data_IF_521059344060
#
_entry.id   IF_521059344060
#
_cell.length_a   1.000
_cell.length_b   1.000
_cell.length_c   1.000
_cell.angle_alpha   90.00
_cell.angle_beta   90.00
_cell.angle_gamma   90.00
#
_symmetry.space_group_name_H-M   'P 1'
#
loop_
_entity.id
_entity.type
_entity.pdbx_description
1 polymer ?
#
# COMPACT_ATOMS: atom_id res chain seq x y z
N UNK A 1 23.17 59.02 11.37
CA UNK A 1 23.91 58.39 10.44
C UNK A 1 25.03 57.24 10.72
N UNK A 2 24.65 56.41 9.37
CA UNK A 2 25.27 55.12 9.36
C UNK A 2 26.09 54.12 10.87
N UNK A 3 25.83 53.18 10.59
CA UNK A 3 25.76 51.73 10.18
C UNK A 3 27.34 51.27 10.07
N UNK A 4 28.13 50.08 10.57
CA UNK A 4 28.72 49.07 10.11
C UNK A 4 29.70 48.97 9.39
N UNK A 5 30.56 48.32 9.80
CA UNK A 5 31.04 46.60 8.96
C UNK A 5 32.55 46.86 8.97
N UNK A 6 32.58 45.05 9.83
CA UNK A 6 33.70 43.79 9.48
C UNK A 6 34.53 43.42 8.28
N UNK A 7 35.82 43.40 8.09
CA UNK A 7 36.74 42.42 8.27
C UNK A 7 36.51 41.09 6.51
N UNK A 8 37.77 41.62 5.98
CA UNK A 8 39.05 40.29 6.01
C UNK A 8 39.12 39.21 5.32
N UNK A 9 39.45 39.51 3.82
CA UNK A 9 39.91 38.15 3.38
C UNK A 9 40.98 37.41 3.82
N UNK A 10 40.92 35.66 3.24
CA UNK A 10 42.48 35.18 3.19
C UNK A 10 42.19 34.26 1.98
N UNK A 11 42.54 33.15 1.50
CA UNK A 11 42.45 32.72 0.53
C UNK A 11 43.04 31.01 -0.04
N UNK A 12 42.74 30.47 -0.28
CA UNK A 12 43.68 28.78 -1.27
C UNK A 12 43.43 27.80 -0.22
N UNK A 13 43.28 26.27 -0.37
CA UNK A 13 43.62 25.78 -1.86
C UNK A 13 44.10 24.16 -1.78
N UNK A 14 43.57 23.42 -2.44
CA UNK A 14 43.53 21.94 -2.37
C UNK A 14 43.55 20.89 -1.40
N UNK A 15 43.43 19.19 -2.27
CA UNK A 15 42.44 18.37 -2.50
C UNK A 15 43.39 17.54 -1.86
N UNK A 16 43.27 16.59 -1.36
CA UNK A 16 43.78 14.86 -1.10
C UNK A 16 43.29 13.93 -0.30
N UNK A 17 42.76 13.27 -0.24
CA UNK A 17 42.80 11.31 -0.42
C UNK A 17 42.02 11.52 1.08
N UNK A 18 40.92 10.79 1.20
CA UNK A 18 40.45 9.86 1.82
C UNK A 18 40.78 8.03 1.85
N UNK A 19 41.42 7.57 2.17
CA UNK A 19 40.95 6.27 2.34
C UNK A 19 40.27 5.46 3.06
N UNK A 20 39.41 4.97 3.09
CA UNK A 20 39.00 4.38 3.82
C UNK A 20 38.90 2.35 3.81
N UNK A 21 39.45 1.50 4.77
CA UNK A 21 39.47 0.63 4.75
C UNK A 21 38.19 -0.33 4.39
N UNK A 22 38.06 -1.44 3.64
CA UNK A 22 37.18 -2.55 3.57
C UNK A 22 37.55 -3.44 4.40
N UNK A 23 37.36 -3.86 5.75
CA UNK A 23 37.88 -4.87 6.36
C UNK A 23 36.86 -6.13 5.58
N UNK A 24 37.81 -7.93 5.60
CA UNK A 24 37.59 -8.60 5.05
C UNK A 24 36.52 -9.67 6.08
N UNK A 25 35.39 -10.28 5.64
CA UNK A 25 35.37 -11.57 5.94
C UNK A 25 35.16 -12.71 5.12
N UNK A 26 35.92 -13.73 4.48
CA UNK A 26 36.14 -14.83 3.48
C UNK A 26 35.65 -15.68 4.60
N UNK A 27 35.37 -16.83 3.87
CA UNK A 27 35.20 -18.63 4.59
C UNK A 27 34.71 -18.67 3.28
N UNK A 28 36.20 -20.01 3.18
CA UNK A 28 36.29 -20.42 1.89
C UNK A 28 35.49 -21.62 1.27
N UNK A 29 36.26 -21.85 0.00
CA UNK A 29 35.61 -23.22 -0.81
C UNK A 29 35.93 -24.54 -0.25
N UNK A 30 34.83 -25.58 -0.10
CA UNK A 30 35.62 -26.94 -0.53
C UNK A 30 35.29 -27.58 -2.35
N UNK A 31 36.39 -28.27 -2.93
CA UNK A 31 36.69 -28.33 -4.40
C UNK A 31 36.45 -29.60 -5.11
N UNK A 32 35.94 -29.36 -6.30
CA UNK A 32 35.85 -30.77 -6.67
C UNK A 32 35.16 -30.87 -8.48
N UNK A 33 35.39 -30.73 -8.94
CA UNK A 33 36.79 -31.51 -9.60
C UNK A 33 36.11 -32.29 -11.27
N UNK A 34 37.33 -31.75 -12.58
CA UNK A 34 37.25 -32.55 -13.41
C UNK A 34 36.16 -31.79 -15.08
N UNK A 35 36.10 -31.51 -15.68
CA UNK A 35 37.49 -31.78 -16.85
C UNK A 35 36.77 -32.09 -18.07
N UNK A 36 35.97 -31.12 -19.80
CA UNK A 36 36.43 -31.16 -20.75
C UNK A 36 36.78 -30.40 -21.40
N UNK A 37 37.39 -30.05 -22.26
CA UNK A 37 37.43 -29.26 -23.66
C UNK A 37 36.96 -29.93 -24.52
N UNK A 38 35.63 -29.40 -24.91
CA UNK A 38 35.68 -29.42 -26.76
C UNK A 38 35.52 -28.22 -27.94
N UNK A 39 36.09 -27.89 -28.62
CA UNK A 39 36.37 -26.65 -29.68
C UNK A 39 35.24 -27.39 -30.48
N UNK A 40 34.61 -26.14 -31.20
CA UNK A 40 34.39 -25.66 -32.22
C UNK A 40 33.36 -26.04 -33.20
N UNK A 41 32.25 -25.75 -33.55
CA UNK A 41 31.67 -25.63 -34.92
C UNK A 41 31.06 -24.16 -35.15
N UNK A 42 31.14 -23.55 -36.42
CA UNK A 42 30.65 -22.24 -36.64
C UNK A 42 29.13 -23.45 -37.59
N UNK A 43 28.12 -22.71 -37.11
CA UNK A 43 26.76 -22.97 -38.17
C UNK A 43 25.63 -21.62 -37.91
N UNK A 44 25.37 -20.83 -38.89
CA UNK A 44 24.31 -19.83 -39.19
C UNK A 44 22.91 -20.49 -39.22
N UNK A 45 22.13 -20.80 -38.67
CA UNK A 45 20.73 -21.01 -38.58
C UNK A 45 19.41 -20.18 -38.41
N UNK A 46 18.43 -19.82 -39.10
CA UNK A 46 17.66 -18.89 -39.31
C UNK A 46 16.59 -19.80 -38.88
N UNK A 47 16.19 -19.33 -37.11
CA UNK A 47 15.28 -20.16 -36.72
C UNK A 47 13.46 -19.22 -36.82
N UNK A 48 12.99 -19.71 -37.90
CA UNK A 48 11.48 -18.97 -38.17
C UNK A 48 10.95 -20.01 -37.45
N UNK A 49 9.79 -19.06 -36.50
CA UNK A 49 8.77 -20.37 -34.89
C UNK A 49 8.14 -20.21 -36.12
N UNK A 50 7.32 -21.31 -35.88
CA UNK A 50 6.08 -21.54 -36.55
C UNK A 50 5.18 -22.14 -35.66
N UNK A 51 4.06 -20.98 -35.76
CA UNK A 51 2.97 -20.96 -34.72
C UNK A 51 2.01 -22.14 -35.17
N UNK A 52 1.57 -22.93 -34.17
CA UNK A 52 0.44 -24.26 -34.53
C UNK A 52 -0.82 -22.94 -34.04
N UNK A 53 -1.84 -23.17 -35.19
CA UNK A 53 -3.00 -22.65 -34.29
C UNK A 53 -4.04 -23.82 -33.63
N UNK A 54 -4.00 -23.43 -32.56
CA UNK A 54 -5.28 -24.43 -31.69
C UNK A 54 -7.06 -23.83 -32.48
N UNK A 55 -7.69 -25.14 -33.04
CA UNK A 55 -8.75 -24.55 -32.98
C UNK A 55 -9.95 -24.98 -32.49
N UNK A 56 -10.95 -23.56 -32.32
CA UNK A 56 -12.04 -23.51 -31.28
C UNK A 56 -12.94 -23.60 -32.57
N UNK A 57 -13.96 -23.96 -32.12
CA UNK A 57 -15.23 -24.56 -32.91
C UNK A 57 -16.65 -23.65 -32.61
N UNK A 58 -16.88 -22.28 -32.79
CA UNK A 58 -18.09 -21.59 -31.93
C UNK A 58 -19.24 -22.38 -32.23
N UNK A 59 -19.68 -22.93 -30.88
CA UNK A 59 -21.23 -23.50 -30.79
C UNK A 59 -22.46 -22.78 -30.83
N UNK A 60 -23.51 -22.79 -31.45
CA UNK A 60 -24.59 -22.09 -31.85
C UNK A 60 -25.27 -21.19 -30.94
N UNK A 61 -25.62 -19.77 -31.25
CA UNK A 61 -26.43 -18.88 -30.45
C UNK A 61 -27.54 -19.05 -31.60
N UNK A 62 -28.74 -20.11 -30.81
CA UNK A 62 -30.54 -19.60 -31.64
C UNK A 62 -31.11 -18.90 -30.77
N UNK A 63 -31.43 -17.55 -31.45
CA UNK A 63 -32.40 -16.67 -31.04
C UNK A 63 -34.21 -17.12 -31.04
N UNK A 64 -34.47 -16.93 -29.89
CA UNK A 64 -35.65 -16.65 -29.78
C UNK A 64 -36.60 -16.00 -29.03
N UNK A 65 -37.33 -14.61 -29.12
CA UNK A 65 -38.19 -13.81 -28.51
C UNK A 65 -39.34 -13.83 -26.90
N UNK A 66 -38.82 -13.38 -26.49
CA UNK A 66 -40.16 -12.51 -26.30
C UNK A 66 -41.57 -13.19 -24.96
N UNK A 67 -41.69 -12.12 -24.42
CA UNK A 67 -43.35 -12.00 -23.87
C UNK A 67 -43.28 -12.73 -22.29
N UNK A 68 -43.37 -11.57 -21.10
CA UNK A 68 -43.39 -11.62 -19.99
C UNK A 68 -43.87 -10.85 -19.09
N UNK A 69 -44.13 -10.19 -19.42
CA UNK A 69 -44.64 -8.56 -18.27
C UNK A 69 -45.67 -9.15 -17.01
N UNK A 70 -44.68 -9.34 -16.10
CA UNK A 70 -45.49 -8.32 -14.83
C UNK A 70 -45.42 -8.24 -13.94
N UNK A 71 -46.14 -7.12 -13.36
CA UNK A 71 -45.97 -6.21 -12.95
C UNK A 71 -45.98 -6.14 -11.00
N UNK A 72 -45.12 -5.51 -10.34
CA UNK A 72 -44.94 -6.19 -8.74
C UNK A 72 -46.18 -5.60 -8.42
N UNK A 73 -47.16 -6.36 -7.43
CA UNK A 73 -48.20 -5.98 -6.97
C UNK A 73 -47.73 -5.03 -5.78
N UNK A 74 -48.35 -3.47 -5.83
CA UNK A 74 -47.90 -2.89 -4.04
C UNK A 74 -48.88 -3.47 -3.02
N UNK A 75 -47.96 -3.83 -1.77
CA UNK A 75 -48.78 -3.62 -0.66
C UNK A 75 -48.48 -2.46 0.06
N UNK A 76 -49.71 -2.68 0.52
CA UNK A 76 -50.00 -0.76 1.46
C UNK A 76 -49.12 -1.19 3.13
N UNK A 77 -48.73 -0.57 3.63
CA UNK A 77 -47.88 -0.25 4.94
C UNK A 77 -48.99 -0.26 5.87
N UNK A 78 -48.67 -1.26 7.35
CA UNK A 78 -49.88 -0.59 8.35
C UNK A 78 -49.67 0.45 8.77
N UNK A 79 -50.74 0.62 9.59
CA UNK A 79 -50.46 1.88 10.05
C UNK A 79 -49.91 2.28 11.24
N UNK A 80 -49.70 3.48 11.68
CA UNK A 80 -48.42 3.99 13.08
C UNK A 80 -49.18 3.51 14.11
N UNK A 81 -48.75 3.12 15.48
CA UNK A 81 -49.01 3.01 16.62
C UNK A 81 -49.09 4.64 17.35
N UNK A 82 -49.67 4.58 18.04
CA UNK A 82 -50.14 5.88 19.01
C UNK A 82 -48.80 6.18 19.81
N UNK A 83 -48.27 7.29 19.66
CA UNK A 83 -47.54 8.18 21.08
C UNK A 83 -47.48 8.28 22.18
N UNK A 84 -46.83 7.69 22.77
CA UNK A 84 -46.65 7.77 24.34
C UNK A 84 -45.90 9.07 24.37
N UNK A 85 -47.05 9.54 25.66
CA UNK A 85 -46.78 11.34 25.81
C UNK A 85 -45.50 11.90 27.01
N UNK A 86 -45.47 12.83 26.78
CA UNK A 86 -43.60 13.80 27.08
C UNK A 86 -44.04 13.49 28.61
N UNK A 87 -43.12 13.41 29.42
CA UNK A 87 -42.58 14.24 30.09
C UNK A 87 -41.29 14.02 30.65
N UNK A 88 -40.82 15.45 30.74
CA UNK A 88 -39.81 16.17 31.53
C UNK A 88 -40.28 17.55 32.50
N UNK A 89 -39.40 18.06 33.38
CA UNK A 89 -37.98 17.88 33.68
C UNK A 89 -37.80 18.01 34.77
N UNK A 90 -35.94 18.04 34.90
CA UNK A 90 -35.67 18.40 36.11
C UNK A 90 -33.78 18.46 36.37
N UNK A 91 -33.32 19.37 36.86
CA UNK A 91 -31.80 19.57 36.07
C UNK A 91 -30.34 18.44 37.59
N UNK A 92 -29.61 18.66 36.64
CA UNK A 92 -28.18 18.98 37.77
C UNK A 92 -27.75 17.33 38.52
N UNK A 93 -26.65 17.25 37.61
CA UNK A 93 -25.40 16.87 38.46
C UNK A 93 -24.19 16.33 37.20
N UNK A 94 -22.97 17.15 36.43
CA UNK A 94 -22.18 16.95 36.26
C UNK A 94 -20.72 16.03 37.17
N UNK A 95 -19.96 15.47 36.56
CA UNK A 95 -18.63 14.72 36.20
C UNK A 95 -19.01 13.11 37.05
N UNK A 96 -18.72 12.99 35.89
CA UNK A 96 -17.45 11.62 36.06
C UNK A 96 -17.47 11.42 34.10
N UNK A 97 -16.22 12.08 33.72
CA UNK A 97 -15.66 11.29 32.27
C UNK A 97 -15.35 9.64 32.39
N UNK A 98 -16.17 9.22 32.84
CA UNK A 98 -15.86 7.22 31.96
C UNK A 98 -15.87 7.13 30.84
N UNK A 99 -14.21 6.66 30.23
CA UNK A 99 -14.39 5.87 29.27
C UNK A 99 -15.83 5.83 28.58
N UNK A 100 -16.06 6.24 27.75
CA UNK A 100 -17.86 6.09 26.79
C UNK A 100 -17.12 4.61 25.94
N UNK A 101 -16.73 3.57 26.49
CA UNK A 101 -16.30 2.40 25.58
C UNK A 101 -17.83 2.30 24.89
N UNK A 102 -17.84 2.61 23.53
CA UNK A 102 -18.47 2.54 22.45
C UNK A 102 -18.88 1.25 22.18
N UNK A 103 -20.27 0.76 22.74
CA UNK A 103 -20.64 -0.42 22.57
C UNK A 103 -21.20 0.09 20.87
N UNK A 104 -20.14 0.13 20.02
CA UNK A 104 -20.53 0.01 18.41
C UNK A 104 -21.35 -1.65 17.68
N UNK A 105 -22.10 -1.74 17.07
CA UNK A 105 -22.31 -2.86 16.63
C UNK A 105 -21.28 -3.63 15.48
N UNK A 106 -21.54 -5.08 16.14
CA UNK A 106 -20.72 -6.11 16.24
C UNK A 106 -19.40 -6.38 15.23
N UNK A 107 -19.20 -5.13 14.47
CA UNK A 107 -18.15 -5.01 13.14
C UNK A 107 -17.22 -3.71 12.86
N UNK A 108 -16.00 -3.77 12.61
CA UNK A 108 -15.48 -2.67 12.16
C UNK A 108 -15.21 -2.13 11.51
N UNK A 109 -15.03 -0.79 11.40
CA UNK A 109 -15.51 -0.16 10.46
C UNK A 109 -14.02 0.11 9.99
N UNK A 110 -13.90 0.09 7.99
CA UNK A 110 -12.99 0.26 7.20
C UNK A 110 -13.04 1.50 6.43
N UNK A 111 -11.54 2.45 6.08
CA UNK A 111 -12.16 3.10 5.07
C UNK A 111 -11.29 2.88 4.26
N UNK A 112 -12.11 3.07 3.36
CA UNK A 112 -10.77 2.37 2.00
C UNK A 112 -11.31 4.00 1.21
N UNK A 113 -9.98 5.48 1.08
CA UNK A 113 -10.07 6.21 1.11
C UNK A 113 -10.10 6.71 -0.57
N UNK A 114 -11.46 7.28 -0.63
CA UNK A 114 -11.58 7.57 -2.31
C UNK A 114 -11.41 9.32 -2.04
N UNK A 115 -10.13 9.32 -3.16
CA UNK A 115 -9.68 10.79 -3.51
C UNK A 115 -8.96 10.81 -4.90
N UNK A 116 -10.22 9.56 -5.57
CA UNK A 116 -10.30 9.60 -7.22
C UNK A 116 -8.85 8.82 -7.55
N UNK A 117 -8.22 8.22 -7.12
CA UNK A 117 -7.43 7.80 -7.28
C UNK A 117 -7.22 6.12 -6.61
N UNK A 118 -6.32 5.36 -7.71
CA UNK A 118 -5.91 4.11 -7.43
C UNK A 118 -7.02 3.04 -7.44
N UNK A 119 -7.41 1.88 -7.31
CA UNK A 119 -8.14 0.40 -8.00
C UNK A 119 -8.86 0.38 -6.60
N UNK A 120 -9.71 1.40 -6.22
CA UNK A 120 -10.98 1.47 -5.23
C UNK A 120 -11.41 -0.25 -4.76
N UNK A 121 -12.29 -0.48 -6.03
CA UNK A 121 -13.25 -1.68 -6.28
C UNK A 121 -12.33 -2.75 -5.93
N UNK A 122 -11.37 -3.15 -6.68
CA UNK A 122 -10.36 -3.93 -6.38
C UNK A 122 -9.45 -4.40 -4.79
N UNK A 123 -9.44 -2.78 -4.34
CA UNK A 123 -9.24 -2.94 -3.26
C UNK A 123 -10.09 -3.29 -1.83
N UNK A 124 -11.44 -2.30 -2.18
CA UNK A 124 -12.27 -2.91 -1.25
C UNK A 124 -13.08 -4.26 -1.43
N UNK A 125 -13.02 -4.94 -2.65
CA UNK A 125 -12.94 -6.73 -2.25
C UNK A 125 -12.15 -7.43 -2.04
N UNK A 126 -11.10 -7.17 -1.87
CA UNK A 126 -9.85 -7.60 -1.69
C UNK A 126 -10.07 -7.78 0.39
N UNK A 127 -10.59 -6.65 0.86
CA UNK A 127 -10.59 -6.51 2.21
C UNK A 127 -11.80 -7.55 2.68
N UNK A 128 -13.13 -7.40 2.03
CA UNK A 128 -14.10 -7.89 2.07
C UNK A 128 -14.10 -9.18 2.23
N UNK A 129 -13.46 -9.99 0.87
CA UNK A 129 -12.74 -11.34 1.08
C UNK A 129 -11.98 -11.94 1.59
N UNK A 130 -10.60 -11.22 2.28
CA UNK A 130 -9.82 -11.26 3.46
C UNK A 130 -10.27 -11.38 5.17
N UNK A 131 -11.58 -10.36 4.72
CA UNK A 131 -12.37 -10.55 6.08
C UNK A 131 -12.65 -11.65 6.61
N UNK A 132 -14.03 -11.88 5.34
CA UNK A 132 -14.76 -13.12 5.16
C UNK A 132 -13.98 -14.63 5.57
N UNK A 133 -12.97 -14.67 4.54
CA UNK A 133 -12.21 -15.64 4.97
C UNK A 133 -11.19 -15.65 6.41
N UNK A 134 -11.48 -14.56 7.27
CA UNK A 134 -10.83 -14.80 8.51
C UNK A 134 -11.61 -14.69 9.57
N UNK A 135 -13.13 -14.32 9.03
CA UNK A 135 -14.51 -14.66 10.14
C UNK A 135 -14.43 -13.48 11.35
N UNK A 136 -14.03 -12.04 10.01
CA UNK A 136 -14.08 -10.74 10.71
C UNK A 136 -14.94 -10.13 10.18
N UNK A 137 -16.10 -10.19 11.26
CA UNK A 137 -17.14 -8.95 10.76
C UNK A 137 -16.49 -7.37 10.76
N UNK A 138 -16.62 -6.91 9.23
CA UNK A 138 -16.40 -5.87 9.20
C UNK A 138 -17.44 -5.08 8.20
N UNK A 139 -17.44 -3.59 8.42
CA UNK A 139 -17.90 -2.85 7.49
C UNK A 139 -16.84 -2.04 6.57
N UNK A 140 -16.61 -2.53 5.49
CA UNK A 140 -15.71 -1.89 4.23
C UNK A 140 -16.66 -0.72 4.08
N UNK A 141 -16.08 0.56 3.87
CA UNK A 141 -16.63 1.57 3.09
C UNK A 141 -15.84 2.31 1.93
N UNK A 142 -15.89 2.63 0.63
CA UNK A 142 -15.08 3.68 0.13
C UNK A 142 -16.14 4.90 -0.07
N UNK A 143 -15.19 5.97 0.51
CA UNK A 143 -15.59 7.31 1.22
C UNK A 143 -14.55 8.51 0.88
N UNK A 144 -15.00 9.25 0.35
CA UNK A 144 -14.12 10.64 1.01
C UNK A 144 -14.77 11.80 1.74
N UNK A 145 -15.47 11.09 2.86
CA UNK A 145 -16.47 11.82 4.12
C UNK A 145 -14.92 11.92 4.81
N UNK A 146 -14.56 12.99 5.33
CA UNK A 146 -13.42 12.99 6.87
C UNK A 146 -13.91 12.81 7.96
N UNK A 147 -15.58 12.90 8.46
CA UNK A 147 -16.06 12.19 9.45
C UNK A 147 -16.21 10.91 9.52
N UNK A 148 -15.97 10.52 8.62
CA UNK A 148 -16.64 8.26 8.08
C UNK A 148 -14.89 8.06 8.13
N UNK A 149 -13.71 8.82 7.78
CA UNK A 149 -12.47 8.43 8.10
C UNK A 149 -11.76 9.02 9.31
N UNK A 150 -12.29 10.25 9.97
CA UNK A 150 -12.10 9.72 11.79
C UNK A 150 -12.51 9.18 12.18
N UNK A 151 -13.58 8.38 11.95
CA UNK A 151 -13.85 7.55 13.02
C UNK A 151 -13.70 6.34 12.72
N UNK A 152 -13.18 5.93 11.71
CA UNK A 152 -12.95 4.55 11.02
C UNK A 152 -11.93 3.56 12.07
N UNK A 153 -12.19 2.55 12.18
CA UNK A 153 -11.07 1.57 13.09
C UNK A 153 -10.21 1.36 12.34
N UNK A 154 -10.22 1.21 11.07
CA UNK A 154 -9.49 1.18 10.34
C UNK A 154 -8.97 1.98 8.74
N UNK A 155 -7.68 2.41 8.16
CA UNK A 155 -7.75 3.09 7.17
C UNK A 155 -7.09 2.24 6.39
N UNK A 156 -7.14 2.58 4.91
CA UNK A 156 -6.79 1.99 3.59
C UNK A 156 -6.40 3.10 2.68
N UNK A 157 -5.25 3.39 2.18
CA UNK A 157 -5.15 4.22 1.45
C UNK A 157 -4.39 3.80 -0.03
N UNK A 158 -5.30 3.74 -1.12
CA UNK A 158 -5.11 2.73 -2.08
C UNK A 158 -3.98 4.10 -3.31
N UNK A 159 -3.03 3.88 -3.92
CA UNK A 159 -2.83 4.91 -4.69
C UNK A 159 -2.07 4.14 -6.05
N UNK A 160 -2.99 5.16 -7.09
CA UNK A 160 -2.10 4.83 -8.59
C UNK A 160 -1.75 6.18 -9.32
N UNK A 161 -0.65 6.31 -10.19
CA UNK A 161 0.00 7.00 -11.22
C UNK A 161 1.09 7.89 -10.33
N UNK A 162 0.83 9.13 -10.54
CA UNK A 162 2.07 10.25 -10.30
C UNK A 162 1.60 10.39 -8.70
N UNK A 163 3.02 10.26 -8.24
CA UNK A 163 3.06 10.89 -6.45
C UNK A 163 2.42 12.08 -6.17
N UNK A 164 2.59 12.80 -7.46
CA UNK A 164 1.85 14.35 -6.92
C UNK A 164 0.19 14.51 -7.39
N UNK A 165 -0.17 13.64 -8.30
CA UNK A 165 -1.21 13.71 -8.69
C UNK A 165 -1.91 12.96 -7.61
N UNK A 166 -1.38 12.18 -6.65
CA UNK A 166 -1.90 11.61 -5.54
C UNK A 166 -1.98 12.52 -4.28
N UNK A 167 -0.59 13.28 -4.06
CA UNK A 167 -1.08 14.31 -3.18
C UNK A 167 -2.07 15.59 -3.32
N UNK A 168 -2.36 15.76 -4.66
CA UNK A 168 -3.28 16.99 -4.93
C UNK A 168 -4.28 16.25 -4.58
N UNK A 169 -4.76 15.28 -5.31
CA UNK A 169 -6.16 14.24 -5.00
C UNK A 169 -6.42 14.56 -3.40
N UNK A 170 -5.77 14.22 -2.74
CA UNK A 170 -5.70 14.51 -0.86
C UNK A 170 -5.99 15.80 -0.33
N UNK A 171 -5.52 16.81 -1.24
CA UNK A 171 -5.33 17.86 -0.69
C UNK A 171 -6.67 18.50 -1.13
N UNK A 172 -7.19 18.21 -2.41
CA UNK A 172 -8.31 19.04 -3.20
C UNK A 172 -10.13 18.48 -2.22
N UNK A 173 -9.54 17.13 -1.85
CA UNK A 173 -11.13 16.66 -0.87
C UNK A 173 -10.55 17.62 0.59
N UNK A 174 -12.21 18.85 0.65
CA UNK A 174 -11.49 19.52 1.97
C UNK A 174 -11.52 18.48 3.38
N UNK A 175 -10.62 19.11 3.84
CA UNK A 175 -10.35 18.45 5.28
C UNK A 175 -10.16 16.69 5.26
N UNK A 176 -9.65 15.58 4.16
CA UNK A 176 -9.46 14.52 4.35
C UNK A 176 -7.96 14.44 4.67
N UNK A 177 -7.20 14.84 4.02
CA UNK A 177 -5.55 14.83 4.58
C UNK A 177 -5.94 14.94 6.38
N UNK A 178 -6.43 15.90 6.74
CA UNK A 178 -6.65 15.92 8.36
C UNK A 178 -7.32 15.24 8.57
N UNK A 179 -8.38 14.44 8.39
CA UNK A 179 -8.95 13.50 9.08
C UNK A 179 -8.01 11.81 8.95
N UNK A 180 -7.45 11.64 7.92
CA UNK A 180 -6.33 10.76 8.00
C UNK A 180 -5.68 11.03 8.89
N UNK A 181 -4.86 12.38 9.18
CA UNK A 181 -3.65 12.97 10.22
C UNK A 181 -3.98 12.33 11.38
N UNK A 182 -5.63 12.81 11.69
CA UNK A 182 -6.03 12.66 13.11
C UNK A 182 -6.23 11.58 13.60
N UNK A 183 -7.29 10.94 12.71
CA UNK A 183 -6.90 9.43 12.86
C UNK A 183 -5.97 8.51 13.35
N UNK A 184 -4.78 8.63 12.64
CA UNK A 184 -3.54 7.78 12.57
C UNK A 184 -3.04 8.22 13.84
N UNK A 185 -2.90 9.63 14.22
CA UNK A 185 -2.36 10.50 15.24
C UNK A 185 -2.99 9.48 16.83
N UNK A 186 -4.16 9.25 16.55
CA UNK A 186 -5.09 8.82 17.71
C UNK A 186 -4.70 6.99 18.07
N UNK A 187 -4.12 6.44 16.65
CA UNK A 187 -3.49 5.15 16.98
C UNK A 187 -4.44 4.15 15.99
N UNK A 188 -5.18 4.72 15.12
CA UNK A 188 -6.23 3.90 14.27
C UNK A 188 -5.56 3.31 13.28
N UNK A 189 -5.40 2.24 13.06
CA UNK A 189 -4.00 1.09 11.85
C UNK A 189 -4.31 1.78 10.83
N UNK A 190 -3.61 2.00 9.69
CA UNK A 190 -2.93 2.52 8.39
C UNK A 190 -2.75 1.49 7.91
N UNK A 191 -2.62 1.00 6.67
CA UNK A 191 -2.36 0.95 5.54
C UNK A 191 -2.04 1.76 4.02
N UNK A 192 -0.79 1.88 3.51
CA UNK A 192 -0.79 2.66 2.36
C UNK A 192 -0.66 1.51 1.29
N UNK A 193 -1.26 1.62 -0.02
CA UNK A 193 -1.08 0.44 -1.14
C UNK A 193 -0.37 1.40 -2.60
N UNK A 194 0.80 0.95 -2.86
CA UNK A 194 2.14 1.25 -3.59
C UNK A 194 2.10 3.13 -3.79
N UNK A 195 1.27 3.87 -4.17
CA UNK A 195 1.24 4.88 -3.98
C UNK A 195 1.09 5.38 -2.83
N UNK A 196 0.09 4.93 -2.43
CA UNK A 196 -0.50 5.72 -0.81
C UNK A 196 0.55 5.08 0.33
N UNK A 197 1.67 3.80 0.27
CA UNK A 197 2.54 4.02 0.87
C UNK A 197 3.81 4.70 0.92
N UNK A 198 3.99 5.63 -0.68
CA UNK A 198 4.70 6.40 -1.35
C UNK A 198 4.33 7.43 -0.57
N UNK A 199 3.54 7.97 -0.36
CA UNK A 199 2.78 9.17 0.02
C UNK A 199 2.88 9.20 1.67
N UNK A 200 3.05 8.14 1.93
CA UNK A 200 3.49 7.99 3.91
C UNK A 200 5.03 8.48 3.73
N UNK A 201 5.93 8.71 2.99
CA UNK A 201 7.05 9.64 2.64
C UNK A 201 7.52 11.24 2.90
N UNK A 202 8.71 11.16 3.24
CA UNK A 202 8.53 12.67 3.64
C UNK A 202 8.32 13.67 1.95
N UNK A 203 9.01 12.74 1.04
CA UNK A 203 8.42 13.80 -0.52
C UNK A 203 8.77 12.50 -1.11
N UNK A 204 8.04 13.18 -2.33
CA UNK A 204 8.33 12.35 -3.54
C UNK A 204 8.43 13.25 -5.32
N UNK A 205 9.40 12.28 -5.61
CA UNK A 205 10.61 13.34 -6.60
C UNK A 205 10.17 13.00 -7.78
N UNK A 206 9.15 12.69 -8.51
CA UNK A 206 8.30 11.87 -9.61
C UNK A 206 7.73 13.55 -10.61
N UNK A 207 8.54 13.52 -11.42
CA UNK A 207 7.96 15.08 -12.39
C UNK A 207 8.21 16.44 -11.39
N UNK A 208 9.31 16.55 -10.22
CA UNK A 208 9.65 17.25 -9.46
C UNK A 208 9.28 17.15 -7.85
N UNK A 209 9.60 17.50 -7.05
CA UNK A 209 9.33 17.39 -5.43
C UNK A 209 8.21 17.76 -5.27
N UNK A 210 7.73 16.97 -4.47
CA UNK A 210 6.50 16.76 -4.13
C UNK A 210 6.15 16.18 -2.57
N UNK A 211 5.62 17.44 -1.51
CA UNK A 211 6.03 17.21 0.26
C UNK A 211 4.73 15.62 0.21
N UNK A 212 5.14 14.56 1.04
CA UNK A 212 4.48 13.24 1.50
C UNK A 212 3.54 13.54 3.31
N UNK A 213 3.24 12.73 3.52
CA UNK A 213 2.93 12.57 4.76
C UNK A 213 3.62 13.07 5.85
N UNK A 214 4.89 12.55 5.49
CA UNK A 214 6.20 13.12 6.16
C UNK A 214 6.09 11.78 7.10
N UNK A 215 5.45 10.97 7.45
CA UNK A 215 5.22 9.55 8.55
C UNK A 215 6.74 8.98 8.73
N UNK A 216 7.29 8.31 7.27
CA UNK A 216 8.40 7.70 7.22
C UNK A 216 9.56 8.52 6.46
N UNK A 217 10.48 8.27 7.29
CA UNK A 217 11.60 8.96 6.80
C UNK A 217 12.41 8.72 5.54
N UNK A 218 12.56 9.71 4.53
CA UNK A 218 12.93 9.55 3.36
C UNK A 218 12.11 9.58 1.98
N UNK A 219 12.26 9.40 1.21
CA UNK A 219 12.17 9.90 -0.82
C UNK A 219 12.06 8.96 -1.14
N UNK A 220 11.22 9.04 -2.64
CA UNK A 220 10.30 8.27 -3.58
C UNK A 220 10.76 8.93 -4.46
N UNK A 221 12.08 8.11 -4.93
CA UNK A 221 13.13 8.46 -6.33
C UNK A 221 12.58 7.52 -7.52
N UNK A 222 12.95 8.44 -8.04
CA UNK A 222 13.56 6.56 -9.73
C UNK A 222 14.14 6.25 -9.28
N UNK A 223 13.95 4.65 -10.01
CA UNK A 223 14.53 3.69 -9.28
C UNK A 223 15.44 3.67 -10.41
N UNK A 224 17.28 2.93 -10.14
CA UNK A 224 18.02 2.53 -10.28
C UNK A 224 18.32 1.05 -10.77
N UNK A 225 17.77 0.68 -12.10
CA UNK A 225 18.03 -0.58 -12.24
C UNK A 225 18.46 -1.33 -13.54
N UNK A 226 19.70 -1.23 -13.49
CA UNK A 226 20.89 -1.40 -14.65
C UNK A 226 20.42 -2.84 -15.15
N UNK A 227 20.12 -2.55 -16.73
CA UNK A 227 20.01 -4.33 -17.55
C UNK A 227 18.57 -4.46 -17.35
N UNK A 228 17.62 -4.06 -16.54
CA UNK A 228 16.25 -4.26 -16.16
C UNK A 228 15.52 -3.44 -16.88
N UNK A 229 13.91 -3.55 -16.85
CA UNK A 229 12.66 -3.05 -17.75
C UNK A 229 12.32 -2.42 -16.71
N UNK A 230 12.11 -0.82 -16.90
CA UNK A 230 11.10 0.16 -16.28
C UNK A 230 10.15 0.51 -16.89
N UNK A 231 8.60 0.23 -15.94
CA UNK A 231 8.35 -0.20 -14.36
C UNK A 231 9.09 -1.67 -14.18
N UNK A 232 9.29 -2.05 -13.06
CA UNK A 232 9.04 -3.17 -12.51
C UNK A 232 7.47 -3.15 -12.49
N UNK A 233 8.10 -4.57 -13.34
CA UNK A 233 6.11 -4.92 -13.48
C UNK A 233 5.92 -6.90 -13.35
N UNK A 234 4.98 -6.91 -12.32
CA UNK A 234 5.45 -8.27 -12.09
C UNK A 234 5.20 -9.32 -10.47
N UNK A 235 5.30 -10.12 -11.08
CA UNK A 235 5.91 -10.98 -9.05
C UNK A 235 7.02 -10.91 -9.20
N UNK A 236 7.28 -10.60 -7.77
CA UNK A 236 8.57 -10.45 -7.25
C UNK A 236 9.00 -11.17 -6.10
N UNK A 237 9.36 -11.72 -5.55
CA UNK A 237 10.06 -12.07 -4.48
C UNK A 237 9.96 -10.90 -2.86
N UNK A 238 9.48 -11.57 -1.87
CA UNK A 238 9.39 -10.77 -0.72
C UNK A 238 10.69 -11.34 -0.05
N UNK A 239 11.71 -10.74 0.73
CA UNK A 239 12.52 -10.83 1.46
C UNK A 239 12.35 -10.32 2.50
N UNK A 240 12.30 -10.93 4.05
CA UNK A 240 12.36 -10.53 5.14
C UNK A 240 11.81 -11.97 6.15
N UNK A 241 12.20 -11.14 7.62
CA UNK A 241 12.33 -12.25 8.73
C UNK A 241 10.79 -12.59 9.04
N UNK A 242 10.92 -13.97 9.06
CA UNK A 242 9.67 -14.32 9.55
C UNK A 242 9.25 -14.17 10.90
N UNK A 243 7.81 -13.10 11.34
CA UNK A 243 7.46 -13.30 12.68
C UNK A 243 8.05 -11.81 13.47
N UNK A 244 8.95 -11.11 12.02
CA UNK A 244 9.62 -9.67 12.32
C UNK A 244 8.24 -8.90 12.41
N UNK A 245 7.14 -8.79 11.76
CA UNK A 245 6.12 -7.89 12.08
C UNK A 245 4.58 -8.47 11.92
N UNK A 246 3.53 -8.24 12.60
CA UNK A 246 2.17 -9.00 12.09
C UNK A 246 1.67 -9.48 11.70
N UNK A 247 2.08 -8.34 10.25
CA UNK A 247 1.92 -8.66 8.85
C UNK A 247 2.02 -8.98 7.72
N UNK A 248 3.37 -9.89 8.49
CA UNK A 248 3.76 -11.27 7.81
C UNK A 248 3.58 -12.24 8.64
N UNK A 249 3.01 -12.32 9.34
CA UNK A 249 2.61 -13.77 10.11
C UNK A 249 1.97 -14.69 9.21
N UNK A 250 2.57 -15.95 8.99
CA UNK A 250 2.18 -16.80 7.93
C UNK A 250 2.29 -16.66 6.54
N UNK A 251 3.40 -15.88 5.98
CA UNK A 251 4.17 -15.74 5.22
C UNK A 251 5.00 -16.56 5.04
N UNK A 252 5.97 -16.95 3.96
CA UNK A 252 7.16 -17.71 4.10
C UNK A 252 8.36 -16.47 3.28
N UNK A 253 9.36 -16.21 3.54
CA UNK A 253 10.11 -16.00 2.93
C UNK A 253 10.46 -16.36 1.39
N UNK A 254 10.46 -15.88 -0.02
CA UNK A 254 9.41 -16.49 -1.08
C UNK A 254 8.70 -16.33 -1.76
N UNK A 255 7.79 -15.92 -0.44
CA UNK A 255 6.30 -15.49 -1.15
C UNK A 255 6.32 -14.54 -1.62
N UNK A 256 5.98 -14.29 -2.99
CA UNK A 256 5.75 -13.19 -4.49
C UNK A 256 4.39 -12.33 -4.04
N UNK A 257 4.69 -10.94 -3.72
CA UNK A 257 4.30 -9.65 -4.28
C UNK A 257 4.04 -9.35 -5.51
N UNK A 258 2.99 -8.81 -6.07
CA UNK A 258 2.36 -8.26 -7.42
C UNK A 258 2.69 -6.99 -7.39
N UNK A 259 4.33 -6.31 -7.82
CA UNK A 259 4.88 -5.25 -8.11
C UNK A 259 4.63 -4.48 -9.43
N UNK A 260 4.29 -2.92 -9.29
CA UNK A 260 3.78 -2.23 -11.14
C UNK A 260 4.48 -0.60 -10.56
N UNK A 261 5.74 -0.51 -10.77
CA UNK A 261 5.81 0.73 -10.61
C UNK A 261 7.86 1.00 -11.04
N UNK A 262 7.84 2.33 -11.03
CA UNK A 262 9.13 3.11 -11.55
C UNK A 262 9.75 3.98 -10.37
N UNK A 263 9.52 4.20 -9.47
CA UNK A 263 10.01 5.08 -8.31
C UNK A 263 9.72 4.14 -6.72
N UNK A 264 10.60 4.21 -6.17
CA UNK A 264 10.84 3.27 -4.92
C UNK A 264 11.31 4.18 -3.63
N UNK A 265 10.92 4.18 -2.71
CA UNK A 265 11.54 4.90 -1.52
C UNK A 265 12.84 4.99 -1.35
N UNK A 266 14.03 5.38 -0.61
CA UNK A 266 15.16 5.51 -1.08
C UNK A 266 15.38 6.76 0.87
N UNK A 267 16.63 6.25 1.05
CA UNK A 267 17.00 6.85 2.33
C UNK A 267 15.89 6.59 3.31
N UNK A 268 15.49 5.90 3.35
CA UNK A 268 14.64 5.71 4.67
C UNK A 268 15.27 4.89 6.02
N UNK A 269 14.63 5.13 7.07
CA UNK A 269 15.38 4.56 8.27
C UNK A 269 15.18 2.71 7.88
N UNK A 270 16.24 2.06 8.58
CA UNK A 270 16.33 0.68 8.35
C UNK A 270 14.95 0.12 9.43
N UNK A 271 14.82 0.81 10.27
CA UNK A 271 13.89 0.42 11.98
C UNK A 271 12.07 0.38 11.20
N UNK A 272 12.15 1.01 10.21
CA UNK A 272 11.27 0.91 9.66
C UNK A 272 10.72 0.11 8.28
N UNK A 273 11.80 -0.99 7.97
CA UNK A 273 11.46 -1.82 6.81
C UNK A 273 11.07 -2.89 7.59
N UNK A 274 10.07 -3.54 6.57
CA UNK A 274 9.70 -4.78 7.50
C UNK A 274 10.13 -5.85 6.28
N UNK A 275 9.80 -5.82 4.90
CA UNK A 275 10.19 -6.55 3.76
C UNK A 275 10.72 -5.84 2.50
N UNK A 276 11.59 -6.61 1.62
CA UNK A 276 12.69 -5.90 1.03
C UNK A 276 12.20 -6.55 -0.56
N UNK A 277 12.48 -6.53 -1.63
CA UNK A 277 12.45 -6.96 -3.08
C UNK A 277 13.72 -6.93 -3.86
N UNK A 278 14.48 -7.69 -4.25
CA UNK A 278 15.43 -7.13 -5.26
C UNK A 278 14.69 -6.93 -6.58
N UNK A 279 15.45 -5.88 -7.18
CA UNK A 279 15.34 -5.06 -8.71
C UNK A 279 16.05 -4.20 -9.03
N UNK A 280 17.35 -4.63 -9.26
CA UNK A 280 18.74 -4.19 -9.75
C UNK A 280 19.39 -3.52 -8.70
N UNK A 281 18.59 -3.97 -7.54
CA UNK A 281 19.30 -3.56 -6.08
C UNK A 281 17.90 -3.65 -5.08
N UNK A 282 18.17 -3.67 -3.57
CA UNK A 282 17.34 -3.82 -2.73
C UNK A 282 16.69 -2.21 -3.08
N UNK A 283 15.37 -3.33 -2.75
CA UNK A 283 13.82 -2.00 -2.91
C UNK A 283 13.08 -2.60 -1.54
N UNK A 284 12.15 -1.32 -0.97
CA UNK A 284 11.59 -1.13 0.13
C UNK A 284 9.98 -1.96 -0.61
N UNK A 285 9.86 -3.34 -0.22
CA UNK A 285 8.29 -3.83 -0.42
C UNK A 285 7.22 -3.76 0.52
N UNK A 286 7.51 -3.99 2.15
CA UNK A 286 6.64 -3.18 3.33
C UNK A 286 7.35 -2.57 3.80
N UNK A 287 6.93 -1.77 4.57
CA UNK A 287 7.42 -0.46 5.46
C UNK A 287 6.25 -0.25 6.86
N UNK A 288 6.94 -0.04 7.89
CA UNK A 288 5.99 0.05 8.80
C UNK A 288 6.74 0.92 9.71
N UNK A 289 5.98 2.09 10.31
CA UNK A 289 6.23 2.72 11.73
C UNK A 289 4.86 3.04 12.74
N UNK A 290 4.85 2.26 13.41
CA UNK A 290 3.97 2.54 14.76
C UNK A 290 2.73 2.17 14.25
N UNK A 291 1.73 2.83 13.94
CA UNK A 291 0.26 1.85 13.37
C UNK A 291 0.10 2.10 11.92
N UNK A 292 1.05 2.73 11.43
CA UNK A 292 0.92 2.73 10.04
C UNK A 292 2.31 1.96 9.16
N UNK A 293 1.49 1.66 8.19
CA UNK A 293 2.10 0.59 7.12
C UNK A 293 1.95 0.88 5.89
N UNK A 294 2.66 0.22 5.24
CA UNK A 294 2.68 0.51 3.58
C UNK A 294 3.35 -0.50 2.62
N UNK A 295 2.80 -0.82 1.67
CA UNK A 295 2.90 -1.70 0.85
C UNK A 295 3.42 -1.44 -0.74
N UNK A 296 4.61 -1.47 -1.23
CA UNK A 296 4.97 -1.18 -2.58
C UNK A 296 4.37 -1.76 -3.28
N UNK A 297 4.47 -3.19 -3.30
CA UNK A 297 3.02 -3.65 -4.66
C UNK A 297 2.01 -3.73 -4.29
N UNK A 298 0.98 -4.55 -4.76
CA UNK A 298 -0.36 -4.55 -4.94
C UNK A 298 -1.28 -6.18 -4.03
N UNK A 299 -1.28 -5.10 -2.49
CA UNK A 299 -1.85 -6.61 -2.06
C UNK A 299 -3.34 -7.19 -2.64
N UNK A 300 -3.97 -5.97 -3.36
CA UNK A 300 -5.46 -6.57 -3.70
C UNK A 300 -5.18 -7.20 -5.11
N UNK A 301 -3.96 -7.57 -5.71
CA UNK A 301 -3.51 -8.30 -6.82
C UNK A 301 -2.30 -9.19 -6.52
N UNK A 302 -2.36 -9.95 -5.26
CA UNK A 302 -1.28 -10.36 -4.69
C UNK A 302 -1.38 -11.93 -4.52
N UNK A 303 -2.59 -12.35 -4.44
CA UNK A 303 -3.50 -13.76 -4.25
C UNK A 303 -3.28 -13.84 -3.15
N UNK A 304 -2.63 -15.19 -2.66
CA UNK A 304 -3.11 -15.52 -1.05
C UNK A 304 -2.12 -14.73 -0.17
N UNK A 305 -0.56 -14.17 -0.96
CA UNK A 305 0.05 -13.23 -0.05
C UNK A 305 -0.63 -11.83 0.17
N UNK A 306 -1.49 -11.35 -0.77
CA UNK A 306 -2.47 -10.22 -0.72
C UNK A 306 -3.16 -10.56 0.85
N UNK A 307 -4.06 -11.36 0.47
CA UNK A 307 -5.36 -11.47 1.11
C UNK A 307 -4.56 -12.24 2.91
N UNK A 308 -3.68 -12.71 2.92
CA UNK A 308 -3.03 -12.76 4.45
C UNK A 308 -2.42 -11.15 4.74
N UNK A 309 -1.94 -10.76 4.17
CA UNK A 309 -1.63 -9.14 4.70
C UNK A 309 -2.49 -8.49 5.04
N UNK A 310 -3.59 -8.58 4.21
CA UNK A 310 -4.58 -7.65 4.70
C UNK A 310 -5.78 -8.48 5.72
N UNK A 311 -5.98 -9.78 5.70
CA UNK A 311 -6.60 -10.41 7.35
C UNK A 311 -5.47 -10.15 8.42
N UNK A 312 -4.08 -10.23 8.16
CA UNK A 312 -3.47 -9.61 9.43
C UNK A 312 -3.58 -8.73 10.27
N UNK A 313 -3.61 -7.17 8.78
CA UNK A 313 -3.78 -5.71 8.87
C UNK A 313 -5.68 -5.46 9.33
N UNK A 314 -6.04 -6.77 9.00
CA UNK A 314 -8.07 -6.76 10.32
C UNK A 314 -7.37 -7.40 11.32
N UNK A 315 -6.41 -8.04 11.97
CA UNK A 315 -6.12 -8.26 13.51
C UNK A 315 -5.33 -7.44 13.68
N UNK A 316 -4.63 -6.61 13.81
CA UNK A 316 -3.43 -5.90 13.88
C UNK A 316 -3.83 -5.02 14.88
N UNK A 317 -3.54 -4.63 16.02
CA UNK A 317 -3.71 -3.95 16.95
C UNK A 317 -2.40 -3.25 18.05
N UNK A 318 -1.67 -2.36 17.09
CA UNK A 318 -0.40 -1.79 17.35
C UNK A 318 -0.22 -0.87 18.60
#
# INVERSE_FOLDING_TARGET
MARAAAAGKLAGGDAGRYRHAADRHAVAAARGGLGAAARIASGGGTVRQRLAPLGIRPGRHDARADRGRIRPRYRPAPPPRPAARSSRPGPGRSLVSGRASRERAAGGRIAVVDYQSGNLASASRALEEAASRAGIDVEVSVTSDPDWIRTADRIVLPGQGAFADCARGLSAVHGLRAAIEDATGAGTPFLGICVGMQLMAERGLEHGETPGLGWIRGEIAPMHAPGLRLPQMGWNELVFTPGAHPLTEGLEPGDHGYFVHSYALTDYDPADLVASTEYGGDVPALVARGNRAGTQFHVEKSQRVGLRILANFLRWAP
#
